data_IF_541754415013
#
_entry.id   IF_541754415013
#
_cell.length_a   1.000
_cell.length_b   1.000
_cell.length_c   1.000
_cell.angle_alpha   90.00
_cell.angle_beta   90.00
_cell.angle_gamma   90.00
#
_symmetry.space_group_name_H-M   'P 1'
#
loop_
_entity.id
_entity.type
_entity.pdbx_description
1 polymer ?
#
# COMPACT_ATOMS: atom_id res chain seq x y z
N UNK A 1 7.17 -2.11 -55.70
CA UNK A 1 7.08 -1.73 -55.20
C UNK A 1 6.79 -2.36 -53.59
N UNK A 2 7.90 -2.21 -53.03
CA UNK A 2 7.64 -3.09 -51.62
C UNK A 2 7.40 -2.24 -50.11
N UNK A 3 6.07 -2.58 -49.78
CA UNK A 3 5.79 -2.03 -48.48
C UNK A 3 6.60 -2.39 -47.06
N UNK A 4 7.19 -1.57 -46.72
CA UNK A 4 7.85 -1.71 -45.51
C UNK A 4 6.73 -1.79 -44.45
N UNK A 5 7.12 -2.98 -43.13
CA UNK A 5 6.27 -3.38 -42.70
C UNK A 5 6.76 -1.73 -41.40
N UNK A 6 5.30 -1.56 -40.62
CA UNK A 6 5.21 -0.34 -40.03
C UNK A 6 6.14 -0.70 -38.24
N UNK A 7 6.67 -0.15 -37.82
CA UNK A 7 7.31 -0.38 -36.54
C UNK A 7 6.36 -0.43 -35.65
N UNK A 8 5.92 -1.23 -33.96
CA UNK A 8 5.41 -1.19 -33.20
C UNK A 8 5.48 0.44 -32.63
N UNK A 9 4.62 0.83 -32.22
CA UNK A 9 4.83 1.83 -31.58
C UNK A 9 5.74 1.89 -29.54
N UNK A 10 6.24 2.23 -29.82
CA UNK A 10 7.20 2.09 -28.66
C UNK A 10 6.93 1.43 -27.01
N UNK A 11 7.51 0.65 -26.92
CA UNK A 11 7.11 -0.32 -25.64
C UNK A 11 7.03 0.66 -24.22
N UNK A 12 5.71 0.66 -23.43
CA UNK A 12 5.38 1.43 -22.41
C UNK A 12 6.53 1.09 -21.31
N UNK A 13 7.17 2.01 -20.49
CA UNK A 13 8.12 2.09 -19.84
C UNK A 13 7.41 0.95 -18.09
N UNK A 14 8.23 -0.24 -18.56
CA UNK A 14 7.47 -1.02 -17.29
C UNK A 14 8.06 -0.33 -15.88
N UNK A 15 7.08 0.46 -15.27
CA UNK A 15 6.98 1.07 -14.21
C UNK A 15 7.31 -0.62 -12.92
N UNK A 16 8.92 -0.79 -12.73
CA UNK A 16 9.04 -1.80 -11.67
C UNK A 16 7.70 -1.19 -10.74
N UNK A 17 7.04 -2.39 -10.49
CA UNK A 17 6.01 -2.65 -9.61
C UNK A 17 6.30 -2.70 -8.15
N UNK A 18 6.42 -1.57 -7.44
CA UNK A 18 7.05 -1.16 -6.33
C UNK A 18 6.68 -2.36 -5.28
N UNK A 19 7.43 -3.48 -4.79
CA UNK A 19 6.94 -4.39 -3.66
C UNK A 19 6.35 -3.54 -2.25
N UNK A 20 5.26 -3.60 -1.85
CA UNK A 20 4.69 -2.80 -0.64
C UNK A 20 4.92 -3.30 0.91
N UNK A 21 4.80 -4.57 0.49
CA UNK A 21 5.10 -5.85 1.74
C UNK A 21 5.50 -7.37 1.72
N UNK A 22 6.21 -7.38 2.22
CA UNK A 22 6.70 -9.16 2.17
C UNK A 22 6.51 -9.90 3.38
N UNK A 23 6.17 -11.25 2.92
CA UNK A 23 5.86 -12.27 3.92
C UNK A 23 5.11 -12.91 3.42
N UNK A 24 4.60 -13.88 4.26
CA UNK A 24 4.34 -15.11 3.78
C UNK A 24 2.75 -15.59 4.18
N UNK A 25 2.30 -16.57 3.13
CA UNK A 25 0.94 -16.92 3.15
C UNK A 25 1.47 -18.37 3.90
N UNK A 26 0.26 -18.38 4.80
CA UNK A 26 0.54 -19.57 6.24
C UNK A 26 -1.25 -19.90 6.13
N UNK A 27 -1.00 -21.10 6.63
CA UNK A 27 -2.16 -22.28 6.72
C UNK A 27 -1.68 -23.55 7.09
N UNK A 28 -2.20 -23.74 8.48
CA UNK A 28 -1.37 -25.32 9.03
C UNK A 28 -0.29 -26.16 8.64
N UNK A 29 0.31 -26.46 8.78
CA UNK A 29 1.70 -26.51 8.16
C UNK A 29 2.26 -25.94 6.71
N UNK A 30 1.20 -25.47 5.88
CA UNK A 30 2.10 -24.46 4.60
C UNK A 30 2.58 -23.48 5.04
N UNK A 31 3.49 -22.94 4.15
CA UNK A 31 4.32 -21.67 4.49
C UNK A 31 4.85 -21.11 3.13
N UNK A 32 4.16 -20.05 2.74
CA UNK A 32 4.70 -19.67 1.08
C UNK A 32 4.71 -18.00 1.25
N UNK A 33 6.24 -18.58 0.92
CA UNK A 33 6.82 -16.53 1.32
C UNK A 33 6.22 -16.43 -0.52
N UNK A 34 5.85 -14.67 -0.11
CA UNK A 34 5.41 -13.89 -0.91
C UNK A 34 5.27 -12.46 -0.98
N UNK A 35 5.31 -11.89 -1.86
CA UNK A 35 5.64 -10.36 -2.34
C UNK A 35 3.92 -9.48 -2.59
N UNK A 36 3.48 -8.36 -2.11
CA UNK A 36 2.14 -7.53 -2.24
C UNK A 36 2.66 -6.61 -3.15
N UNK A 37 2.05 -6.59 -4.17
CA UNK A 37 2.26 -5.04 -5.00
C UNK A 37 0.97 -4.66 -5.13
N UNK A 38 0.75 -3.29 -5.39
CA UNK A 38 -0.28 -2.17 -5.56
C UNK A 38 -0.93 -3.05 -7.28
N UNK A 39 -2.16 -3.31 -7.20
CA UNK A 39 -3.24 -3.72 -8.73
C UNK A 39 -3.09 -2.18 -8.37
N UNK A 40 -3.59 -1.18 -8.14
CA UNK A 40 -4.34 -0.18 -9.02
C UNK A 40 -2.59 0.93 -8.84
N UNK A 41 -3.00 1.43 -10.07
CA UNK A 41 -2.22 2.72 -10.74
C UNK A 41 -3.01 4.39 -10.46
N UNK A 42 -2.89 5.04 -9.82
CA UNK A 42 -3.09 6.33 -9.90
C UNK A 42 -2.22 6.76 -11.22
N UNK A 43 -3.43 7.29 -12.55
CA UNK A 43 -2.46 8.26 -13.58
C UNK A 43 -2.94 9.67 -13.02
N UNK A 44 -2.54 10.02 -11.77
CA UNK A 44 -2.87 11.47 -11.37
C UNK A 44 -1.82 12.14 -11.87
N UNK A 45 -1.95 13.58 -12.91
CA UNK A 45 -0.76 14.63 -13.42
C UNK A 45 -0.47 14.95 -11.64
N UNK A 46 1.08 15.39 -11.88
CA UNK A 46 1.29 15.37 -10.54
C UNK A 46 1.73 16.65 -10.94
N UNK A 47 1.11 17.89 -10.39
CA UNK A 47 0.99 19.40 -10.61
C UNK A 47 2.66 20.35 -9.59
N UNK A 48 3.22 21.03 -10.00
CA UNK A 48 3.73 21.59 -9.20
C UNK A 48 3.59 22.76 -8.87
N UNK A 49 3.51 23.86 -7.70
CA UNK A 49 3.36 24.32 -7.55
C UNK A 49 4.09 25.86 -7.50
N UNK A 50 3.66 26.70 -8.71
CA UNK A 50 4.99 27.71 -9.07
C UNK A 50 4.17 29.40 -8.67
N UNK A 51 5.49 30.02 -8.20
CA UNK A 51 4.68 31.82 -8.04
C UNK A 51 5.15 32.00 -9.81
N UNK A 52 3.78 32.18 -9.78
CA UNK A 52 3.30 33.27 -10.86
C UNK A 52 4.11 34.17 -11.24
N UNK A 53 5.19 34.84 -10.54
CA UNK A 53 5.15 36.19 -11.44
C UNK A 53 7.19 35.68 -11.67
N UNK A 54 7.56 34.60 -10.78
CA UNK A 54 9.15 34.24 -11.22
C UNK A 54 8.57 32.64 -12.03
N UNK A 55 8.00 31.71 -12.03
CA UNK A 55 7.79 30.07 -12.48
C UNK A 55 8.84 29.60 -11.76
N UNK A 56 9.18 29.69 -10.54
CA UNK A 56 10.33 29.09 -9.57
C UNK A 56 9.21 28.05 -8.70
N UNK A 57 9.03 26.84 -8.57
CA UNK A 57 8.55 26.09 -7.34
C UNK A 57 8.75 26.98 -6.03
N UNK A 58 7.62 26.55 -5.93
CA UNK A 58 7.02 27.31 -4.26
C UNK A 58 7.11 25.91 -3.13
N UNK A 59 7.70 26.72 -1.80
CA UNK A 59 8.03 25.59 -1.14
C UNK A 59 7.00 25.84 -0.13
N UNK A 60 6.71 25.10 1.04
CA UNK A 60 5.92 25.48 2.32
C UNK A 60 7.14 25.14 3.43
N UNK A 61 6.49 26.36 4.99
CA UNK A 61 6.85 26.32 5.75
C UNK A 61 5.19 26.13 7.23
N UNK A 62 6.36 25.61 7.86
CA UNK A 62 5.41 25.57 9.01
C UNK A 62 5.44 26.30 10.10
N UNK A 63 4.43 27.17 10.17
CA UNK A 63 4.26 28.27 11.10
C UNK A 63 3.08 28.06 12.22
N UNK A 64 3.65 28.28 13.55
CA UNK A 64 2.41 28.54 14.48
C UNK A 64 1.30 29.73 14.05
N UNK A 65 -0.43 29.23 14.07
CA UNK A 65 -1.10 29.77 13.71
C UNK A 65 -1.64 30.65 14.77
N UNK A 66 -1.30 31.09 15.75
CA UNK A 66 -1.29 31.81 16.61
C UNK A 66 -0.16 33.24 16.18
N UNK A 67 0.95 32.69 16.13
CA UNK A 67 1.38 33.83 16.45
C UNK A 67 2.40 33.74 15.17
N UNK A 68 1.87 33.21 13.45
CA UNK A 68 2.68 33.38 12.20
C UNK A 68 3.70 33.49 12.21
N UNK A 69 4.99 33.07 13.19
CA UNK A 69 6.17 32.26 13.31
C UNK A 69 6.60 31.27 12.86
N UNK A 70 7.55 30.97 12.23
CA UNK A 70 7.99 29.52 11.61
C UNK A 70 8.60 29.05 12.74
N UNK A 71 8.09 27.75 12.26
CA UNK A 71 8.48 26.78 13.78
C UNK A 71 9.60 25.54 13.30
N UNK A 72 10.75 24.92 13.39
CA UNK A 72 11.59 24.41 13.50
C UNK A 72 10.92 23.11 13.51
N UNK A 73 11.39 21.82 12.41
CA UNK A 73 10.85 20.51 12.81
C UNK A 73 10.76 20.21 14.33
N UNK A 74 12.01 19.99 14.82
CA UNK A 74 11.94 19.81 16.29
C UNK A 74 11.03 19.98 17.20
N UNK A 75 10.46 21.16 17.01
CA UNK A 75 9.40 21.48 18.10
C UNK A 75 8.41 21.38 17.88
N UNK A 76 7.68 20.52 16.69
CA UNK A 76 6.83 20.21 16.41
C UNK A 76 6.28 18.99 17.07
N UNK A 77 4.82 18.76 18.06
CA UNK A 77 4.52 17.90 18.60
C UNK A 77 3.35 16.97 18.02
N UNK A 78 3.12 15.83 17.73
CA UNK A 78 1.39 15.34 17.62
C UNK A 78 0.90 15.94 18.96
N UNK A 79 -0.08 16.00 18.65
CA UNK A 79 -0.93 16.05 19.79
C UNK A 79 -2.75 15.52 19.11
N UNK A 80 -3.46 15.09 20.00
CA UNK A 80 -5.26 14.63 19.72
C UNK A 80 -6.07 15.61 20.46
N UNK A 81 -7.24 16.31 20.00
CA UNK A 81 -8.08 17.35 20.91
C UNK A 81 -9.11 16.61 21.35
N UNK A 82 -8.71 17.07 22.79
CA UNK A 82 -9.71 15.66 23.32
C UNK A 82 -11.25 16.33 23.67
N UNK A 83 -10.74 18.39 24.10
CA UNK A 83 -12.01 18.83 24.55
C UNK A 83 -11.90 19.69 24.51
N UNK A 84 -12.44 21.36 23.50
CA UNK A 84 -12.82 22.52 23.73
C UNK A 84 -11.09 23.56 23.60
N UNK A 85 -10.67 22.82 22.67
CA UNK A 85 -9.13 23.29 22.00
C UNK A 85 -7.88 22.90 23.03
N UNK A 86 -8.23 21.86 24.08
CA UNK A 86 -6.73 21.23 24.60
C UNK A 86 -6.47 20.30 23.75
N UNK A 87 -5.09 19.80 24.03
CA UNK A 87 -4.39 19.16 23.28
C UNK A 87 -3.54 17.93 24.06
N UNK A 88 -3.89 16.71 24.21
CA UNK A 88 -2.82 15.62 24.70
C UNK A 88 -1.77 15.72 23.83
N UNK A 89 -0.73 15.29 23.83
CA UNK A 89 0.35 15.57 23.56
C UNK A 89 0.84 14.10 23.40
N UNK A 90 1.09 13.29 21.97
CA UNK A 90 1.20 11.52 21.80
C UNK A 90 2.95 12.08 21.89
N UNK A 91 3.69 11.25 22.23
CA UNK A 91 4.78 10.96 21.80
C UNK A 91 4.84 9.87 20.49
N UNK A 92 5.73 9.72 20.00
CA UNK A 92 6.42 8.63 18.76
C UNK A 92 5.88 7.35 19.23
N UNK A 93 6.67 6.85 20.70
CA UNK A 93 6.31 5.86 20.92
C UNK A 93 4.84 4.66 21.77
N UNK A 94 4.32 6.37 21.95
CA UNK A 94 2.88 5.72 22.14
C UNK A 94 1.98 5.83 20.84
N UNK A 95 1.87 6.57 19.84
CA UNK A 95 1.74 6.52 18.94
C UNK A 95 1.52 4.94 18.23
N UNK A 96 3.17 4.60 18.41
CA UNK A 96 3.11 3.39 17.87
C UNK A 96 3.11 2.32 18.56
N UNK A 97 2.72 2.48 19.91
CA UNK A 97 1.96 0.85 20.95
C UNK A 97 0.73 0.91 19.94
N UNK A 98 0.34 1.80 20.11
CA UNK A 98 -1.08 2.29 19.70
C UNK A 98 -1.42 1.74 18.11
N UNK A 99 -0.98 1.38 17.21
CA UNK A 99 -0.76 0.71 16.05
C UNK A 99 -0.41 -0.82 16.17
N UNK A 100 -1.25 -1.53 15.95
CA UNK A 100 -1.11 -2.88 15.27
C UNK A 100 0.00 -3.25 14.84
N UNK A 101 1.30 -4.12 15.53
CA UNK A 101 2.34 -4.62 15.00
C UNK A 101 2.34 -5.39 13.61
N UNK A 102 2.97 -4.74 12.70
CA UNK A 102 3.03 -5.44 11.27
C UNK A 102 3.08 -7.03 11.74
N UNK A 103 2.34 -7.71 10.93
CA UNK A 103 2.30 -9.04 10.83
C UNK A 103 3.49 -10.01 9.49
N UNK A 104 4.24 -10.51 9.63
CA UNK A 104 5.07 -11.11 8.36
C UNK A 104 4.32 -12.07 7.71
N UNK A 105 2.97 -12.48 8.59
CA UNK A 105 2.06 -13.38 7.40
C UNK A 105 1.15 -13.14 7.50
N UNK A 106 0.46 -13.76 6.40
CA UNK A 106 -1.25 -13.55 6.13
C UNK A 106 -1.81 -15.10 6.41
N UNK A 107 -2.16 -14.79 7.80
CA UNK A 107 -2.46 -16.93 7.95
C UNK A 107 -4.02 -16.79 7.50
N UNK A 108 -4.39 -17.68 6.66
CA UNK A 108 -5.85 -18.15 5.87
C UNK A 108 -6.24 -18.31 7.05
N UNK A 109 -7.15 -17.96 7.76
CA UNK A 109 -8.61 -18.47 8.91
C UNK A 109 -8.96 -19.61 7.89
N UNK A 110 -9.94 -18.75 7.35
CA UNK A 110 -11.26 -19.53 6.38
C UNK A 110 -10.93 -19.23 4.99
N UNK A 111 -11.75 -20.88 4.20
CA UNK A 111 -11.82 -20.92 2.63
C UNK A 111 -13.39 -20.95 2.54
N UNK A 112 -14.03 -19.90 1.69
CA UNK A 112 -14.86 -19.35 1.63
C UNK A 112 -15.49 -19.51 0.03
N UNK A 113 -17.14 -19.86 -0.17
CA UNK A 113 -16.94 -19.51 -1.78
C UNK A 113 -17.07 -18.25 -2.45
N UNK A 114 -16.31 -17.90 -3.54
CA UNK A 114 -15.80 -16.28 -3.86
C UNK A 114 -17.14 -15.94 -3.91
N UNK A 115 -18.35 -16.40 -4.44
CA UNK A 115 -19.72 -15.89 -4.70
C UNK A 115 -20.17 -15.36 -3.66
N UNK A 116 -19.72 -15.46 -1.95
CA UNK A 116 -20.60 -14.94 -0.62
C UNK A 116 -19.95 -13.68 -0.42
N UNK A 117 -18.97 -13.28 -1.32
CA UNK A 117 -18.24 -12.14 -0.96
C UNK A 117 -18.90 -11.07 -1.68
N UNK A 118 -19.70 -10.32 -1.09
CA UNK A 118 -20.35 -9.32 -1.71
C UNK A 118 -19.00 -8.17 -1.75
N UNK A 119 -19.45 -7.89 -3.11
CA UNK A 119 -18.72 -6.49 -3.79
C UNK A 119 -18.29 -5.13 -3.21
N UNK A 120 -19.17 -4.81 -2.04
CA UNK A 120 -18.97 -3.91 -1.06
C UNK A 120 -18.02 -3.72 -0.31
N UNK A 121 -17.72 -4.68 -0.15
CA UNK A 121 -16.27 -5.54 0.76
C UNK A 121 -15.24 -5.56 0.22
N UNK A 122 -15.09 -5.26 -1.06
CA UNK A 122 -14.00 -5.07 -2.03
C UNK A 122 -12.76 -3.32 -1.98
N UNK A 123 -12.51 -3.08 -1.32
CA UNK A 123 -11.88 -1.28 -1.30
C UNK A 123 -10.32 -1.36 -2.13
N UNK A 124 -9.20 -2.41 -1.96
CA UNK A 124 -7.92 -2.10 -2.49
C UNK A 124 -7.79 -3.33 -3.13
N UNK A 125 -7.61 -3.45 -4.51
CA UNK A 125 -6.59 -4.76 -5.06
C UNK A 125 -5.28 -4.81 -5.17
N UNK A 126 -5.20 -6.04 -4.11
CA UNK A 126 -3.37 -5.95 -4.63
C UNK A 126 -3.13 -7.46 -5.31
N UNK A 127 -1.86 -7.31 -5.90
CA UNK A 127 -1.23 -8.67 -6.26
C UNK A 127 -0.38 -9.18 -5.21
N UNK A 128 -0.27 -10.96 -5.14
CA UNK A 128 0.40 -11.51 -4.87
C UNK A 128 1.04 -12.01 -5.66
N UNK A 129 2.71 -12.37 -5.64
CA UNK A 129 3.49 -12.96 -6.29
C UNK A 129 4.46 -13.85 -5.03
N UNK A 130 4.80 -15.03 -5.49
CA UNK A 130 5.75 -15.79 -4.80
C UNK A 130 7.20 -15.40 -4.84
N UNK A 131 7.91 -15.66 -4.32
CA UNK A 131 9.33 -14.87 -3.80
C UNK A 131 10.55 -16.71 -3.34
N UNK A 132 11.28 -16.28 -3.19
CA UNK A 132 12.28 -17.00 -2.26
C UNK A 132 11.61 -18.54 -2.59
N UNK A 133 11.71 -19.07 -3.97
CA UNK A 133 11.58 -20.74 -4.59
C UNK A 133 10.00 -21.03 -4.01
N UNK A 134 8.81 -20.04 -3.59
CA UNK A 134 7.46 -20.15 -3.38
C UNK A 134 6.61 -20.58 -4.33
N UNK A 135 7.00 -20.77 -5.60
CA UNK A 135 6.68 -21.15 -7.16
C UNK A 135 5.86 -22.08 -7.06
N UNK A 136 6.48 -23.02 -6.81
CA UNK A 136 5.57 -24.51 -6.83
C UNK A 136 4.48 -24.46 -5.70
N UNK A 137 4.39 -24.49 -4.40
CA UNK A 137 3.26 -24.56 -3.76
C UNK A 137 2.64 -23.20 -3.94
N UNK A 138 3.08 -22.42 -4.14
CA UNK A 138 1.98 -20.94 -4.57
C UNK A 138 1.12 -21.35 -5.78
N UNK A 139 1.90 -22.39 -7.10
CA UNK A 139 0.92 -22.55 -7.64
C UNK A 139 -0.07 -23.61 -7.42
N UNK A 140 0.41 -24.48 -6.79
CA UNK A 140 -0.32 -25.52 -5.84
C UNK A 140 -1.69 -25.06 -5.50
N UNK A 141 -1.42 -23.94 -4.42
CA UNK A 141 -2.84 -23.25 -3.88
C UNK A 141 -3.70 -22.30 -4.95
N UNK A 142 -2.86 -21.76 -5.72
CA UNK A 142 -3.54 -21.08 -6.68
C UNK A 142 -4.50 -21.43 -7.63
N UNK A 143 -4.20 -23.07 -8.11
CA UNK A 143 -5.16 -23.69 -8.75
C UNK A 143 -6.14 -24.27 -7.86
N UNK A 144 -5.37 -24.96 -6.65
CA UNK A 144 -6.87 -25.84 -5.95
C UNK A 144 -7.82 -24.57 -5.40
N UNK A 145 -7.66 -23.38 -5.40
CA UNK A 145 -8.68 -22.24 -5.42
C UNK A 145 -9.49 -22.20 -6.43
N UNK A 146 -8.70 -21.59 -7.84
CA UNK A 146 -9.42 -21.68 -8.83
C UNK A 146 -10.62 -23.20 -9.03
N UNK A 147 -10.06 -24.37 -9.09
CA UNK A 147 -10.66 -25.65 -9.23
C UNK A 147 -11.77 -25.62 -8.51
N UNK A 148 -11.48 -24.89 -7.23
CA UNK A 148 -13.02 -25.61 -6.16
C UNK A 148 -14.01 -23.89 -5.81
N UNK A 149 -13.27 -22.71 -6.61
CA UNK A 149 -14.12 -21.39 -6.79
C UNK A 149 -14.27 -21.00 -5.32
N UNK A 150 -13.15 -21.28 -4.82
CA UNK A 150 -12.99 -20.54 -2.85
C UNK A 150 -12.28 -19.58 -3.25
N UNK A 151 -12.01 -18.95 -2.00
CA UNK A 151 -10.74 -17.76 -1.97
C UNK A 151 -10.40 -17.94 -0.16
N UNK A 152 -9.04 -17.54 0.12
CA UNK A 152 -9.14 -17.36 1.58
C UNK A 152 -9.33 -16.10 2.19
N UNK A 153 -9.68 -16.52 3.44
CA UNK A 153 -9.93 -14.90 4.40
C UNK A 153 -8.26 -14.99 5.47
N UNK A 154 -8.21 -13.93 5.63
CA UNK A 154 -7.27 -13.72 5.97
C UNK A 154 -7.07 -12.33 6.99
N UNK A 155 -6.10 -12.40 7.85
CA UNK A 155 -6.21 -10.59 7.92
C UNK A 155 -4.30 -10.46 7.91
N UNK A 156 -4.04 -9.87 7.46
CA UNK A 156 -2.55 -8.61 7.93
C UNK A 156 -2.37 -7.63 8.28
N UNK A 157 -1.89 -6.89 8.51
CA UNK A 157 -1.33 -6.04 9.18
C UNK A 157 0.11 -5.55 8.33
N UNK A 158 -0.75 -4.53 7.41
CA UNK A 158 0.52 -4.04 6.34
C UNK A 158 0.70 -2.52 6.79
N UNK A 159 2.28 -2.38 7.25
CA UNK A 159 2.79 -0.66 7.26
C UNK A 159 2.50 0.13 6.14
N UNK A 160 1.83 0.56 6.20
CA UNK A 160 1.72 1.83 4.99
C UNK A 160 2.26 3.02 5.11
N UNK A 161 3.12 3.69 5.18
CA UNK A 161 3.70 4.66 5.67
C UNK A 161 2.33 6.20 5.13
#
# INVERSE_FOLDING_TARGET
MAESPATPPNAARTTEARILWKGAISFGLVHIPVALYSATSSSDLDFDWLDSRTMEPVGYKRINKKTGKEIAAKDIVKGIEVEDGRYVVLSPEEIAAAFPKATQTIDIEAFIQAAEIPFVYLERPYYIAPINRGEKVYALLREALLASGKVGIARVVIHTK
#
